data_IF_583146861091
#
_entry.id   IF_583146861091
#
_cell.length_a   1.000
_cell.length_b   1.000
_cell.length_c   1.000
_cell.angle_alpha   90.00
_cell.angle_beta   90.00
_cell.angle_gamma   90.00
#
_symmetry.space_group_name_H-M   'P 1'
#
loop_
_entity.id
_entity.type
_entity.pdbx_description
1 polymer ?
#
# COMPACT_ATOMS: atom_id res chain seq x y z
N UNK A 1 1.76 -3.35 -16.45
CA UNK A 1 1.21 -2.26 -15.66
C UNK A 1 1.99 -1.95 -15.22
N UNK A 2 2.37 -1.95 -13.61
CA UNK A 2 3.78 -1.78 -12.56
C UNK A 2 4.82 -2.11 -13.08
N UNK A 3 5.02 -3.27 -14.08
CA UNK A 3 6.27 -3.59 -14.25
C UNK A 3 7.50 -3.85 -14.79
N UNK A 4 7.10 -2.53 -16.14
CA UNK A 4 8.31 -2.27 -17.17
C UNK A 4 8.84 -0.94 -16.48
N UNK A 5 8.71 -0.30 -15.56
CA UNK A 5 9.66 0.80 -15.34
C UNK A 5 10.49 0.43 -13.81
N UNK A 6 10.60 -0.72 -12.92
CA UNK A 6 11.60 -0.93 -12.16
C UNK A 6 12.95 -1.31 -12.71
N UNK A 7 12.87 -2.23 -14.08
CA UNK A 7 14.30 -2.24 -15.36
C UNK A 7 14.49 -0.85 -16.15
N UNK A 8 13.68 -0.10 -16.55
CA UNK A 8 13.35 0.66 -17.49
C UNK A 8 14.34 2.07 -16.71
N UNK A 9 15.78 1.94 -17.04
CA UNK A 9 16.31 3.35 -16.88
C UNK A 9 17.44 3.84 -18.43
N UNK A 10 17.17 4.42 -19.43
CA UNK A 10 18.21 4.92 -19.92
C UNK A 10 18.14 6.58 -19.57
N UNK A 11 19.52 7.48 -19.79
CA UNK A 11 19.70 8.31 -19.03
C UNK A 11 19.77 9.34 -20.69
N UNK A 12 18.34 10.24 -19.89
CA UNK A 12 18.20 11.33 -20.93
C UNK A 12 19.29 12.56 -20.36
N UNK A 13 20.30 12.80 -21.23
CA UNK A 13 21.16 13.78 -20.75
C UNK A 13 20.81 15.35 -21.68
N UNK A 14 19.99 16.19 -20.51
CA UNK A 14 20.73 17.19 -21.07
C UNK A 14 20.77 18.63 -20.15
N UNK A 15 21.38 19.39 -19.99
CA UNK A 15 21.47 20.85 -19.99
C UNK A 15 20.71 21.51 -19.10
N UNK A 16 21.68 21.91 -17.64
CA UNK A 16 21.64 23.43 -17.43
C UNK A 16 20.62 24.89 -18.30
N UNK A 17 20.28 25.94 -17.78
CA UNK A 17 20.40 27.03 -17.16
C UNK A 17 18.74 27.69 -16.66
N UNK A 18 19.00 28.46 -15.68
CA UNK A 18 18.62 29.54 -15.24
C UNK A 18 16.94 30.20 -15.82
N UNK A 19 16.21 30.59 -15.09
CA UNK A 19 16.32 31.74 -13.98
C UNK A 19 14.78 32.18 -13.70
N UNK A 20 14.87 32.48 -12.32
CA UNK A 20 14.31 33.51 -11.49
C UNK A 20 12.87 33.94 -11.45
N UNK A 21 12.40 34.15 -10.36
CA UNK A 21 12.00 35.09 -9.13
C UNK A 21 10.25 35.67 -8.90
N UNK A 22 10.12 36.08 -8.17
CA UNK A 22 8.77 37.24 -7.60
C UNK A 22 7.66 36.94 -7.89
N UNK A 23 6.80 36.46 -6.38
CA UNK A 23 6.20 37.55 -5.97
C UNK A 23 5.22 37.49 -4.33
N UNK A 24 6.13 38.35 -3.66
CA UNK A 24 5.89 38.58 -2.02
C UNK A 24 4.38 38.85 -2.37
N UNK A 25 4.04 38.45 -1.30
CA UNK A 25 3.29 40.09 0.07
C UNK A 25 2.80 38.99 0.91
N UNK A 26 2.80 39.72 2.19
CA UNK A 26 2.61 39.59 3.85
C UNK A 26 1.28 39.86 3.91
N UNK A 27 0.47 39.21 5.24
CA UNK A 27 0.13 40.12 6.56
C UNK A 27 0.21 39.38 7.46
N UNK A 28 0.85 40.26 8.62
CA UNK A 28 0.62 39.83 9.55
C UNK A 28 -0.57 40.31 10.42
N UNK A 29 -0.98 39.91 11.36
CA UNK A 29 -1.82 40.24 11.89
C UNK A 29 -2.30 39.80 13.59
N UNK A 30 -1.84 40.82 14.90
CA UNK A 30 -1.48 40.21 16.21
C UNK A 30 -2.63 40.41 16.99
N UNK A 31 -3.15 39.49 17.76
CA UNK A 31 -3.81 39.93 19.02
C UNK A 31 -3.93 39.19 20.18
N UNK A 32 -3.19 39.61 20.95
CA UNK A 32 -2.77 39.13 22.46
C UNK A 32 -3.91 39.70 23.04
N UNK A 33 -5.09 38.57 23.91
CA UNK A 33 -5.46 39.03 25.53
C UNK A 33 -5.44 37.66 26.33
N UNK A 34 -5.50 37.77 27.52
CA UNK A 34 -5.23 36.46 28.59
C UNK A 34 -6.60 36.45 29.10
N UNK A 35 -7.03 35.44 29.12
CA UNK A 35 -7.67 35.36 30.92
C UNK A 35 -8.42 33.74 31.22
N UNK A 36 -7.69 33.05 32.41
CA UNK A 36 -8.57 32.68 33.37
C UNK A 36 -9.79 31.45 33.13
N UNK A 37 -9.36 30.29 33.24
CA UNK A 37 -10.35 28.70 34.28
C UNK A 37 -11.54 29.30 34.11
N UNK A 38 -12.48 27.74 34.28
CA UNK A 38 -13.41 27.17 35.17
C UNK A 38 -13.33 25.93 34.68
N UNK A 39 -13.14 24.52 35.75
CA UNK A 39 -13.88 23.58 35.66
C UNK A 39 -15.51 23.66 35.72
N UNK A 40 -15.81 22.48 35.17
CA UNK A 40 -17.30 22.26 36.23
C UNK A 40 -17.30 20.84 34.51
N UNK A 41 -17.65 19.46 36.07
CA UNK A 41 -17.68 18.57 35.28
C UNK A 41 -19.35 18.35 36.04
N UNK A 42 -20.08 17.13 35.54
CA UNK A 42 -21.55 16.78 35.58
C UNK A 42 -22.45 16.22 34.49
N UNK A 43 -22.94 14.94 34.42
CA UNK A 43 -23.22 14.18 33.60
C UNK A 43 -25.35 13.92 33.27
N UNK A 44 -25.63 13.99 32.38
CA UNK A 44 -26.61 12.63 31.62
C UNK A 44 -26.81 12.87 30.34
N UNK A 45 -27.33 11.53 30.48
CA UNK A 45 -27.88 10.93 29.27
C UNK A 45 -29.24 11.28 28.37
N UNK A 46 -29.46 11.27 27.29
CA UNK A 46 -30.83 10.70 26.30
C UNK A 46 -30.77 11.55 25.01
N UNK A 47 -30.59 11.26 24.01
CA UNK A 47 -30.66 11.96 22.62
C UNK A 47 -31.24 10.48 22.20
N UNK A 48 -32.71 10.58 21.42
CA UNK A 48 -33.10 9.89 20.66
C UNK A 48 -32.56 9.43 19.58
N UNK A 49 -32.17 8.54 18.85
CA UNK A 49 -31.54 8.27 17.47
C UNK A 49 -32.62 8.54 16.52
N UNK A 50 -31.76 9.23 15.81
CA UNK A 50 -32.85 9.64 14.68
C UNK A 50 -32.40 8.63 13.27
N UNK A 51 -33.32 8.37 12.21
CA UNK A 51 -33.44 7.33 11.30
C UNK A 51 -32.15 7.98 10.24
N UNK A 52 -31.32 8.95 10.17
CA UNK A 52 -30.13 9.23 9.92
C UNK A 52 -28.68 8.67 10.27
N UNK A 53 -29.21 7.81 11.94
CA UNK A 53 -27.76 7.70 12.87
C UNK A 53 -27.80 6.36 12.41
N UNK A 54 -28.95 5.17 12.21
CA UNK A 54 -29.27 3.75 11.73
C UNK A 54 -28.37 3.39 10.63
N UNK A 55 -28.51 4.60 9.19
CA UNK A 55 -27.71 3.92 7.82
C UNK A 55 -26.04 4.53 8.38
N UNK A 56 -25.85 5.35 8.90
CA UNK A 56 -24.40 5.12 9.58
C UNK A 56 -23.78 4.05 10.03
N UNK A 57 -24.37 3.39 11.35
CA UNK A 57 -24.43 2.33 12.28
C UNK A 57 -24.30 1.22 10.78
N UNK A 58 -25.28 1.07 10.56
CA UNK A 58 -24.93 -0.27 9.32
C UNK A 58 -23.50 -0.61 8.43
N UNK A 59 -23.25 0.97 7.75
CA UNK A 59 -21.89 0.89 7.22
C UNK A 59 -20.86 0.85 8.68
N UNK A 60 -21.07 1.26 9.50
CA UNK A 60 -19.90 1.04 10.39
C UNK A 60 -19.61 -0.19 10.92
N UNK A 61 -20.70 -1.73 10.79
CA UNK A 61 -20.76 -2.63 10.95
C UNK A 61 -19.91 -3.68 9.88
N UNK A 62 -19.13 -2.82 8.64
CA UNK A 62 -18.40 -3.92 7.86
C UNK A 62 -17.30 -2.97 8.07
N UNK A 63 -16.36 -2.75 8.94
CA UNK A 63 -15.01 -2.37 9.08
C UNK A 63 -14.95 -2.78 10.65
N UNK A 64 -14.09 -3.88 10.60
CA UNK A 64 -13.59 -4.78 12.33
C UNK A 64 -12.12 -3.74 12.40
N UNK A 65 -11.71 -2.57 11.64
CA UNK A 65 -10.14 -1.74 12.00
C UNK A 65 -10.80 -1.72 13.75
N UNK A 66 -10.31 -1.57 14.70
CA UNK A 66 -10.20 -1.27 16.04
C UNK A 66 -9.58 0.67 15.98
N UNK A 67 -10.02 0.85 17.05
CA UNK A 67 -9.84 2.90 17.14
C UNK A 67 -8.23 2.81 17.96
N UNK A 68 -7.95 1.80 18.68
CA UNK A 68 -6.53 1.03 19.41
C UNK A 68 -5.54 0.92 17.89
N UNK A 69 -4.37 1.19 17.78
CA UNK A 69 -3.24 1.33 16.87
C UNK A 69 -1.87 1.71 17.37
N UNK A 70 -0.93 0.43 17.07
CA UNK A 70 0.01 0.62 17.45
C UNK A 70 1.09 1.42 17.56
N UNK A 71 0.72 2.92 16.46
CA UNK A 71 1.77 3.77 16.11
C UNK A 71 1.33 5.25 16.46
N UNK A 72 1.59 6.24 16.75
CA UNK A 72 1.54 7.54 17.01
C UNK A 72 0.95 8.48 16.37
N UNK A 73 -0.32 9.06 16.58
CA UNK A 73 -1.25 9.40 15.22
C UNK A 73 -0.62 10.62 15.00
N UNK A 74 0.15 10.98 15.57
CA UNK A 74 0.78 12.23 14.83
C UNK A 74 2.04 12.16 14.32
N UNK A 75 2.98 11.75 13.92
CA UNK A 75 4.30 10.64 13.72
C UNK A 75 3.21 9.95 11.89
N UNK A 76 1.92 9.80 11.54
CA UNK A 76 2.21 8.79 10.58
C UNK A 76 2.62 9.55 9.35
N UNK A 77 2.06 11.09 8.80
CA UNK A 77 2.71 11.56 7.73
C UNK A 77 4.51 11.46 7.91
N UNK A 78 4.83 11.76 9.06
CA UNK A 78 6.25 11.64 8.42
C UNK A 78 7.30 10.51 8.35
N UNK A 79 6.45 9.36 9.24
CA UNK A 79 6.86 8.11 9.25
C UNK A 79 6.49 7.91 7.48
N UNK A 80 5.56 7.88 6.89
CA UNK A 80 5.19 7.68 5.57
C UNK A 80 6.32 8.36 4.85
N UNK A 81 6.24 9.70 5.11
CA UNK A 81 7.20 10.57 4.16
C UNK A 81 8.52 9.91 4.17
N UNK A 82 9.52 9.41 5.42
CA UNK A 82 10.33 8.56 5.59
C UNK A 82 10.66 7.27 5.10
N UNK A 83 9.67 7.16 5.19
CA UNK A 83 9.42 5.56 4.11
C UNK A 83 9.35 6.24 2.58
N UNK A 84 8.90 6.98 2.53
CA UNK A 84 9.20 6.95 0.40
C UNK A 84 10.15 7.87 0.16
N UNK A 85 10.94 8.38 0.72
CA UNK A 85 11.86 9.23 0.49
C UNK A 85 13.08 8.80 1.00
N UNK A 86 12.71 7.92 2.03
CA UNK A 86 14.22 7.21 2.55
C UNK A 86 14.62 5.71 1.98
N UNK A 87 12.95 5.16 2.05
CA UNK A 87 13.03 3.60 1.15
C UNK A 87 12.71 3.16 0.07
N UNK A 88 11.84 3.45 -0.43
CA UNK A 88 10.76 2.86 -1.41
C UNK A 88 11.48 4.29 -2.70
N UNK A 89 11.61 5.21 -2.78
CA UNK A 89 11.84 5.69 -4.18
C UNK A 89 13.59 5.89 -4.63
N UNK A 90 14.66 6.09 -3.62
CA UNK A 90 16.13 5.07 -3.51
C UNK A 90 15.87 3.90 -4.03
N UNK A 91 15.54 3.43 -3.32
CA UNK A 91 15.61 1.43 -3.47
C UNK A 91 14.95 1.06 -4.80
N UNK A 92 13.27 1.90 -4.77
CA UNK A 92 12.42 0.93 -6.13
C UNK A 92 13.36 1.80 -7.62
N UNK A 93 13.42 2.78 -7.59
CA UNK A 93 13.76 3.70 -8.77
C UNK A 93 15.47 3.86 -8.92
N UNK A 94 16.10 3.99 -8.00
CA UNK A 94 17.74 3.67 -7.92
C UNK A 94 18.42 2.39 -7.41
N UNK A 95 17.73 1.20 -7.22
CA UNK A 95 18.08 0.33 -7.03
C UNK A 95 18.96 -0.68 -7.54
N UNK A 96 18.72 -0.98 -8.72
CA UNK A 96 19.68 -1.55 -9.89
C UNK A 96 20.86 -0.61 -10.34
N UNK A 97 20.58 0.68 -10.20
CA UNK A 97 22.08 1.47 -11.04
C UNK A 97 22.82 1.71 -9.19
N UNK A 98 22.26 1.34 -8.37
CA UNK A 98 23.60 1.39 -7.36
C UNK A 98 24.09 -0.11 -7.32
N UNK A 99 23.06 -1.18 -7.66
CA UNK A 99 24.16 -2.54 -7.68
C UNK A 99 24.76 -2.13 -9.03
N UNK A 100 24.47 -1.79 -10.37
CA UNK A 100 25.41 -1.70 -11.63
C UNK A 100 26.84 -1.09 -11.09
N UNK A 101 26.69 -0.29 -10.09
CA UNK A 101 27.77 0.71 -9.73
C UNK A 101 28.90 -0.11 -9.16
N UNK A 102 28.03 -0.84 -7.95
CA UNK A 102 29.09 -1.67 -7.22
C UNK A 102 29.63 -2.94 -7.82
N UNK A 103 28.89 -3.67 -8.76
CA UNK A 103 29.16 -4.50 -9.29
C UNK A 103 30.14 -4.14 -10.85
N UNK A 104 30.12 -2.67 -11.26
CA UNK A 104 31.14 -2.22 -11.67
C UNK A 104 30.67 -2.46 -13.41
N UNK A 105 29.30 -3.00 -13.78
CA UNK A 105 28.64 -3.29 -15.06
C UNK A 105 27.88 -2.51 -15.47
N UNK A 106 27.95 -2.12 -16.94
CA UNK A 106 26.84 -0.72 -17.24
C UNK A 106 25.05 -1.72 -17.53
N UNK A 107 25.64 -2.76 -17.92
CA UNK A 107 24.39 -3.52 -18.27
C UNK A 107 24.49 -5.12 -17.77
N UNK A 108 23.45 -5.20 -16.64
CA UNK A 108 23.33 -6.15 -16.20
C UNK A 108 22.43 -7.52 -16.93
N UNK A 109 23.31 -8.62 -16.74
CA UNK A 109 22.44 -10.02 -17.03
C UNK A 109 21.09 -9.90 -16.25
N UNK A 110 20.04 -10.06 -17.41
CA UNK A 110 18.67 -10.44 -16.58
C UNK A 110 18.58 -11.98 -15.32
N UNK A 111 19.32 -12.45 -14.95
CA UNK A 111 19.45 -13.29 -14.00
C UNK A 111 19.84 -12.59 -13.12
N UNK A 112 20.79 -11.67 -13.17
CA UNK A 112 21.47 -10.94 -12.12
C UNK A 112 20.68 -9.51 -11.55
N UNK A 113 19.97 -8.74 -12.74
CA UNK A 113 18.98 -7.80 -12.89
C UNK A 113 17.37 -8.42 -11.70
N UNK A 114 17.16 -9.77 -11.52
CA UNK A 114 15.74 -9.85 -11.13
C UNK A 114 16.69 -10.34 -9.77
N UNK A 115 17.75 -10.95 -9.76
CA UNK A 115 18.52 -11.20 -7.86
C UNK A 115 18.30 -9.89 -7.02
N UNK A 116 18.98 -9.10 -7.91
CA UNK A 116 19.40 -8.01 -7.46
C UNK A 116 18.38 -6.96 -6.90
N UNK A 117 16.46 -7.38 -7.91
CA UNK A 117 15.63 -6.66 -6.98
C UNK A 117 15.33 -7.11 -6.26
N UNK A 118 15.33 -8.63 -6.14
CA UNK A 118 14.63 -9.78 -4.59
C UNK A 118 15.58 -8.89 -3.52
N UNK A 119 17.01 -9.11 -3.93
CA UNK A 119 17.64 -8.65 -2.45
C UNK A 119 17.29 -7.06 -2.65
N UNK A 120 17.31 -6.00 -3.50
CA UNK A 120 16.57 -4.21 -3.03
C UNK A 120 15.52 -4.08 -2.60
N UNK A 121 14.50 -5.41 -2.66
CA UNK A 121 12.99 -5.53 -2.58
C UNK A 121 13.33 -6.06 -0.51
N UNK A 122 14.21 -6.97 -0.71
CA UNK A 122 14.18 -7.29 0.77
C UNK A 122 14.53 -6.25 2.14
N UNK A 123 15.87 -5.43 1.15
CA UNK A 123 16.26 -4.66 2.19
C UNK A 123 15.02 -3.68 2.45
N UNK A 124 14.26 -3.29 1.85
CA UNK A 124 13.33 -2.23 2.00
C UNK A 124 12.41 -2.80 2.77
N UNK A 125 11.86 -3.95 2.47
CA UNK A 125 11.01 -4.36 3.48
C UNK A 125 11.73 -4.70 4.63
N UNK A 126 13.14 -4.91 5.23
CA UNK A 126 13.59 -5.03 6.43
C UNK A 126 13.32 -3.44 6.98
N UNK A 127 14.18 -2.60 6.18
CA UNK A 127 14.17 -1.42 6.82
C UNK A 127 12.50 -0.84 6.82
N UNK A 128 12.03 -1.24 5.88
CA UNK A 128 10.28 -0.50 6.57
C UNK A 128 9.83 -1.46 7.91
N UNK A 129 10.20 -2.65 7.90
CA UNK A 129 9.77 -3.45 9.46
C UNK A 129 10.57 -2.36 10.43
N UNK A 130 11.59 -2.11 10.29
CA UNK A 130 12.52 -1.87 11.45
C UNK A 130 11.81 -0.14 11.62
N UNK A 131 11.64 0.76 10.54
CA UNK A 131 11.15 2.00 11.19
C UNK A 131 9.84 1.43 11.78
N UNK A 132 9.12 0.63 11.35
CA UNK A 132 7.47 0.69 11.97
C UNK A 132 7.48 0.19 13.37
N UNK A 133 8.89 -0.53 13.65
CA UNK A 133 8.53 -0.97 14.93
C UNK A 133 9.45 -0.04 15.85
N UNK A 134 10.44 1.58 14.85
CA UNK A 134 11.04 2.14 16.18
C UNK A 134 9.90 3.48 16.32
N UNK A 135 8.83 3.17 15.67
CA UNK A 135 7.61 4.27 15.18
C UNK A 135 6.43 4.01 16.21
N UNK A 136 6.21 2.32 16.64
CA UNK A 136 5.39 2.34 17.82
C UNK A 136 5.22 2.75 18.36
N UNK A 137 4.64 2.57 19.33
CA UNK A 137 3.97 2.62 20.90
C UNK A 137 5.12 2.29 22.05
N UNK A 138 5.76 2.25 22.83
CA UNK A 138 6.73 1.55 23.72
C UNK A 138 5.85 0.55 23.97
N UNK A 139 4.72 0.37 24.25
CA UNK A 139 3.56 -0.94 24.75
C UNK A 139 3.61 -1.59 23.84
N UNK A 140 3.87 -1.69 22.35
CA UNK A 140 3.21 -2.36 21.62
C UNK A 140 4.56 -2.64 20.82
N UNK A 141 6.06 -2.91 21.46
CA UNK A 141 6.89 -3.04 20.92
C UNK A 141 7.26 -4.84 20.10
N UNK A 142 6.37 -5.29 20.11
CA UNK A 142 5.74 -6.43 19.79
C UNK A 142 5.33 -7.04 18.85
N UNK A 143 4.97 -6.18 17.84
CA UNK A 143 3.87 -6.13 16.57
C UNK A 143 4.60 -7.31 15.55
N UNK A 144 3.55 -8.48 15.71
CA UNK A 144 3.58 -9.27 14.56
C UNK A 144 2.78 -8.57 13.31
N UNK A 145 3.45 -8.10 12.44
CA UNK A 145 2.94 -7.28 11.36
C UNK A 145 2.03 -8.51 10.62
N UNK A 146 2.17 -9.60 10.66
CA UNK A 146 1.27 -10.90 9.52
C UNK A 146 0.20 -11.12 10.76
N UNK A 147 0.25 -11.26 11.95
CA UNK A 147 -0.93 -12.10 12.88
C UNK A 147 -2.26 -10.93 13.09
N UNK A 148 -3.30 -11.84 13.16
CA UNK A 148 -4.23 -10.91 13.75
C UNK A 148 -4.47 -10.67 14.43
N UNK A 149 -5.03 -9.36 14.91
CA UNK A 149 -5.58 -8.84 16.05
C UNK A 149 -5.58 -9.69 16.98
N UNK A 150 -4.89 -10.43 17.78
CA UNK A 150 -5.01 -10.91 18.97
C UNK A 150 -5.34 -10.94 20.54
N UNK A 151 -6.62 -9.71 20.27
CA UNK A 151 -7.89 -9.35 21.19
C UNK A 151 -8.99 -10.58 21.52
N UNK A 152 -9.10 -11.58 21.41
CA UNK A 152 -9.68 -13.12 20.92
C UNK A 152 -9.52 -13.44 22.37
N UNK A 153 -8.92 -12.82 23.03
CA UNK A 153 -8.75 -13.49 24.69
C UNK A 153 -10.05 -14.68 25.09
N UNK A 154 -10.28 -16.09 25.04
CA UNK A 154 -10.75 -16.81 25.80
C UNK A 154 -12.19 -16.96 25.25
N UNK A 155 -12.48 -17.64 24.15
CA UNK A 155 -13.70 -18.78 24.13
C UNK A 155 -13.08 -19.83 22.78
N UNK A 156 -12.92 -21.15 23.21
CA UNK A 156 -12.01 -21.80 22.76
C UNK A 156 -13.07 -22.72 21.63
N UNK A 157 -14.36 -22.21 21.05
CA UNK A 157 -15.09 -23.16 20.19
C UNK A 157 -15.50 -22.10 18.85
N UNK A 158 -14.82 -20.92 18.67
CA UNK A 158 -14.86 -20.32 18.11
C UNK A 158 -13.79 -19.72 16.67
N UNK A 159 -12.35 -20.74 16.72
CA UNK A 159 -11.36 -20.95 16.06
C UNK A 159 -11.79 -20.82 14.19
N UNK A 160 -12.34 -22.07 14.56
CA UNK A 160 -13.28 -22.84 13.35
C UNK A 160 -13.96 -21.88 12.50
N UNK A 161 -14.68 -20.71 13.11
CA UNK A 161 -15.20 -19.86 12.14
C UNK A 161 -15.03 -18.84 11.54
N UNK A 162 -13.59 -17.95 12.88
CA UNK A 162 -12.97 -17.09 12.30
C UNK A 162 -11.99 -17.61 11.49
N UNK A 163 -11.65 -18.46 11.45
CA UNK A 163 -10.90 -19.26 9.91
C UNK A 163 -11.68 -19.03 8.61
N UNK A 164 -13.00 -19.27 8.51
CA UNK A 164 -13.96 -19.26 7.44
C UNK A 164 -14.31 -18.12 6.61
N UNK A 165 -14.52 -16.45 7.66
CA UNK A 165 -14.53 -15.66 7.04
C UNK A 165 -13.50 -15.23 6.29
N UNK A 166 -12.21 -15.02 6.86
CA UNK A 166 -10.73 -14.22 6.01
C UNK A 166 -10.75 -14.99 4.66
N UNK A 167 -11.19 -16.20 4.38
CA UNK A 167 -10.98 -17.50 3.60
C UNK A 167 -12.17 -16.74 2.72
N UNK A 168 -13.40 -16.34 2.77
CA UNK A 168 -14.24 -16.21 2.03
C UNK A 168 -13.87 -15.11 1.68
N UNK A 169 -13.49 -14.00 2.92
CA UNK A 169 -13.46 -12.54 2.15
C UNK A 169 -12.11 -12.56 0.85
N UNK A 170 -11.11 -13.35 1.11
CA UNK A 170 -10.03 -13.61 -0.03
C UNK A 170 -10.65 -13.94 -1.07
N UNK A 171 -11.19 -14.69 -1.16
CA UNK A 171 -12.19 -15.34 -2.08
C UNK A 171 -13.14 -14.07 -3.06
N UNK A 172 -13.92 -13.63 -2.40
CA UNK A 172 -14.47 -12.50 -3.15
C UNK A 172 -13.60 -11.13 -3.10
N UNK A 173 -12.73 -10.71 -2.50
CA UNK A 173 -11.91 -9.94 -2.95
C UNK A 173 -11.08 -10.14 -4.02
N UNK A 174 -10.24 -10.90 -4.35
CA UNK A 174 -9.88 -11.99 -5.21
C UNK A 174 -10.60 -11.44 -6.38
N UNK A 175 -11.99 -12.35 -6.66
CA UNK A 175 -13.26 -11.61 -7.58
C UNK A 175 -13.37 -10.42 -8.14
N UNK A 176 -13.53 -9.76 -7.00
CA UNK A 176 -13.58 -8.33 -7.13
C UNK A 176 -12.86 -7.71 -7.80
N UNK A 177 -11.29 -8.22 -7.78
CA UNK A 177 -10.36 -7.31 -8.07
C UNK A 177 -10.41 -7.92 -10.06
N UNK A 178 -10.04 -9.33 -10.13
CA UNK A 178 -10.67 -9.87 -11.24
C UNK A 178 -11.64 -8.71 -12.24
N UNK A 179 -12.97 -8.80 -11.83
CA UNK A 179 -13.84 -8.66 -12.08
C UNK A 179 -13.63 -6.83 -12.56
N UNK A 180 -12.87 -6.07 -11.63
CA UNK A 180 -12.81 -4.79 -11.65
C UNK A 180 -12.01 -4.56 -12.71
N UNK A 181 -10.45 -5.62 -13.06
CA UNK A 181 -9.99 -5.85 -14.32
C UNK A 181 -10.27 -5.63 -15.37
N UNK A 182 -10.90 -6.92 -15.14
CA UNK A 182 -11.64 -7.14 -16.52
C UNK A 182 -12.38 -5.98 -17.07
N UNK A 183 -13.42 -5.39 -16.34
CA UNK A 183 -14.15 -4.41 -16.78
C UNK A 183 -13.10 -3.20 -17.16
N UNK A 184 -12.20 -2.78 -16.64
CA UNK A 184 -11.29 -1.63 -16.45
C UNK A 184 -10.24 -2.14 -18.02
N UNK A 185 -10.26 -3.19 -18.25
CA UNK A 185 -9.68 -3.41 -19.41
C UNK A 185 -10.57 -3.51 -20.50
N UNK A 186 -11.76 -3.83 -20.41
CA UNK A 186 -13.20 -3.67 -21.46
C UNK A 186 -13.46 -1.90 -21.77
N UNK A 187 -13.22 -1.21 -20.92
CA UNK A 187 -13.14 0.34 -21.19
C UNK A 187 -12.64 0.93 -21.81
N UNK A 188 -11.05 0.43 -21.35
CA UNK A 188 -10.16 1.21 -21.67
C UNK A 188 -9.83 0.82 -23.48
N UNK A 189 -10.04 -0.65 -23.86
CA UNK A 189 -9.84 -1.12 -25.20
C UNK A 189 -11.01 -0.21 -26.07
N UNK A 190 -11.96 0.07 -25.62
CA UNK A 190 -13.38 0.72 -25.90
C UNK A 190 -12.84 1.75 -26.53
N UNK A 191 -12.01 2.75 -25.51
CA UNK A 191 -11.70 3.86 -25.59
C UNK A 191 -10.69 4.56 -26.15
N UNK A 192 -9.57 3.98 -26.20
CA UNK A 192 -8.17 3.94 -26.72
C UNK A 192 -7.78 2.93 -27.52
N UNK A 193 -8.70 1.91 -27.78
CA UNK A 193 -8.14 0.69 -28.65
C UNK A 193 -6.80 0.34 -27.93
N UNK A 194 -6.80 -1.60 -28.48
CA UNK A 194 -5.78 -2.48 -27.87
C UNK A 194 -4.42 -2.11 -28.20
N UNK A 195 -4.04 -0.98 -26.63
CA UNK A 195 -2.28 -1.20 -26.97
C UNK A 195 -2.05 -1.85 -26.15
N UNK A 196 -1.03 -2.86 -26.63
CA UNK A 196 -0.68 -3.95 -26.44
C UNK A 196 0.27 -3.38 -25.62
N UNK A 197 0.02 -4.12 -23.83
CA UNK A 197 0.68 -3.69 -22.71
C UNK A 197 2.06 -3.99 -22.98
N UNK A 198 2.57 -2.78 -23.06
CA UNK A 198 4.46 -2.90 -22.98
C UNK A 198 4.95 -3.49 -21.81
N UNK A 199 4.94 -4.86 -21.57
CA UNK A 199 5.40 -5.82 -20.78
C UNK A 199 6.83 -6.23 -21.12
N UNK A 200 7.38 -5.63 -22.41
CA UNK A 200 8.68 -6.54 -22.89
C UNK A 200 10.09 -6.19 -22.73
N UNK A 201 10.19 -5.88 -21.29
CA UNK A 201 10.87 -6.08 -20.32
C UNK A 201 11.41 -7.14 -19.14
N UNK A 202 9.53 -7.12 -18.87
CA UNK A 202 9.52 -8.06 -17.80
C UNK A 202 9.59 -9.78 -18.72
N UNK A 203 9.11 -9.53 -20.02
CA UNK A 203 8.99 -10.74 -20.66
C UNK A 203 10.20 -11.21 -21.16
N UNK A 204 11.27 -10.30 -21.38
CA UNK A 204 12.56 -10.77 -21.73
C UNK A 204 13.07 -11.39 -20.59
N UNK A 205 12.74 -10.88 -19.11
CA UNK A 205 13.39 -11.52 -18.22
C UNK A 205 13.35 -12.75 -18.10
N UNK A 206 11.74 -12.56 -17.99
CA UNK A 206 11.12 -14.29 -17.96
C UNK A 206 11.68 -15.03 -18.86
N UNK A 207 11.42 -15.00 -20.18
CA UNK A 207 12.16 -15.73 -21.08
C UNK A 207 13.63 -15.96 -21.61
N UNK A 208 14.40 -14.96 -19.97
CA UNK A 208 15.82 -15.65 -19.77
C UNK A 208 16.26 -16.94 -19.17
N UNK A 209 15.17 -17.56 -18.27
CA UNK A 209 15.17 -19.02 -17.74
C UNK A 209 14.77 -18.53 -16.32
N UNK A 210 15.07 -19.99 -15.83
CA UNK A 210 13.84 -20.76 -14.77
C UNK A 210 14.68 -19.67 -13.59
N UNK A 211 15.71 -19.33 -13.31
CA UNK A 211 16.08 -18.57 -12.23
C UNK A 211 15.62 -17.33 -12.24
N UNK A 212 15.25 -16.51 -13.35
CA UNK A 212 14.75 -15.77 -13.36
C UNK A 212 13.18 -15.67 -13.44
N UNK A 213 12.31 -16.39 -13.69
CA UNK A 213 11.08 -16.73 -13.46
C UNK A 213 10.87 -17.32 -12.08
N UNK A 214 11.58 -17.87 -11.28
CA UNK A 214 11.49 -18.33 -10.18
C UNK A 214 11.69 -16.63 -9.48
N UNK A 215 12.68 -15.87 -9.53
CA UNK A 215 12.95 -14.28 -8.96
C UNK A 215 11.83 -13.56 -9.14
N UNK A 216 11.53 -13.73 -10.33
CA UNK A 216 10.35 -12.75 -10.91
C UNK A 216 9.05 -13.35 -9.46
N UNK A 217 8.55 -14.67 -9.69
CA UNK A 217 7.78 -15.03 -8.87
C UNK A 217 7.87 -14.64 -7.05
N UNK A 218 9.43 -14.44 -6.69
CA UNK A 218 9.43 -14.52 -5.74
C UNK A 218 9.14 -12.92 -5.19
N UNK A 219 9.62 -12.18 -5.82
CA UNK A 219 9.50 -10.61 -5.77
C UNK A 219 8.28 -9.86 -6.00
N UNK A 220 7.51 -10.45 -6.93
CA UNK A 220 5.93 -10.25 -7.59
C UNK A 220 5.16 -10.67 -6.68
N UNK A 221 5.01 -11.85 -6.15
CA UNK A 221 3.86 -12.53 -5.71
C UNK A 221 4.09 -12.84 -4.32
N UNK A 222 5.46 -12.78 -3.75
CA UNK A 222 5.95 -12.73 -1.84
C UNK A 222 6.16 -11.45 -1.87
N UNK A 223 7.33 -11.35 -1.98
CA UNK A 223 8.17 -10.04 -1.39
C UNK A 223 7.30 -8.29 -1.44
N UNK A 224 7.31 -8.21 -2.26
CA UNK A 224 6.32 -7.01 -3.07
C UNK A 224 5.14 -6.91 -2.62
N UNK A 225 3.70 -7.91 -2.45
CA UNK A 225 2.99 -7.64 -2.04
C UNK A 225 2.97 -7.68 -0.38
N UNK A 226 3.70 -8.23 0.58
CA UNK A 226 3.89 -8.55 1.86
C UNK A 226 4.22 -7.03 2.19
N UNK A 227 5.06 -6.41 1.62
CA UNK A 227 5.63 -5.00 1.75
C UNK A 227 4.72 -3.73 1.71
N UNK A 228 3.79 -3.76 0.60
CA UNK A 228 3.17 -3.04 0.21
C UNK A 228 2.08 -3.01 1.54
N UNK A 229 1.29 -4.44 1.84
CA UNK A 229 0.42 -4.21 2.61
C UNK A 229 0.48 -4.21 3.99
N UNK A 230 2.29 -4.03 4.33
CA UNK A 230 2.22 -3.83 6.00
C UNK A 230 2.52 -2.34 5.94
N UNK A 231 3.04 -1.41 4.78
CA UNK A 231 2.55 -0.09 4.35
C UNK A 231 1.71 0.63 4.45
N UNK A 232 0.65 0.31 3.61
CA UNK A 232 -0.64 0.81 2.84
C UNK A 232 -1.47 0.25 3.89
N UNK A 233 -1.77 -1.18 4.07
CA UNK A 233 -2.69 -1.95 4.67
C UNK A 233 -3.02 -1.93 6.28
N UNK A 234 -1.94 -2.43 6.62
CA UNK A 234 -1.52 -2.22 8.23
C UNK A 234 -1.34 -0.81 9.24
N UNK A 235 -0.55 -0.33 8.10
CA UNK A 235 0.17 0.89 8.85
C UNK A 235 -0.80 2.29 8.44
N UNK A 236 -0.94 2.60 7.31
CA UNK A 236 -1.24 3.83 6.62
C UNK A 236 -2.85 3.91 6.86
N UNK A 237 -3.52 2.67 6.52
CA UNK A 237 -4.93 2.73 6.50
C UNK A 237 -5.66 2.54 7.94
N UNK A 238 -4.76 1.44 8.83
CA UNK A 238 -5.21 1.72 10.00
C UNK A 238 -5.22 3.11 10.92
N UNK A 239 -4.18 3.58 10.62
CA UNK A 239 -3.81 5.19 11.28
C UNK A 239 -4.90 5.96 10.77
N UNK A 240 -5.09 5.90 9.94
CA UNK A 240 -6.06 6.96 9.14
C UNK A 240 -7.62 7.00 9.78
N UNK A 241 -7.72 5.46 9.88
CA UNK A 241 -8.58 4.91 9.96
C UNK A 241 -8.96 5.30 11.65
N UNK A 242 -8.26 5.24 12.30
CA UNK A 242 -8.31 5.69 14.15
C UNK A 242 -8.50 7.48 14.05
N UNK A 243 -8.57 8.04 13.30
CA UNK A 243 -8.83 9.35 13.24
C UNK A 243 -10.17 9.76 12.00
N UNK A 244 -10.62 8.98 11.20
CA UNK A 244 -11.29 9.50 10.39
C UNK A 244 -12.78 8.56 10.22
N UNK A 245 -13.28 8.61 9.13
CA UNK A 245 -14.51 7.33 8.90
C UNK A 245 -13.43 6.57 7.86
N UNK A 246 -13.63 5.55 8.14
CA UNK A 246 -13.06 4.49 7.77
C UNK A 246 -12.91 4.22 5.85
N UNK A 247 -14.02 5.18 5.34
CA UNK A 247 -13.88 4.94 4.09
C UNK A 247 -13.42 6.31 3.62
N UNK A 248 -12.89 7.36 4.36
CA UNK A 248 -11.95 8.17 4.03
C UNK A 248 -10.79 7.98 4.18
N UNK A 249 -10.30 6.96 5.14
CA UNK A 249 -9.14 6.38 4.96
C UNK A 249 -8.83 5.13 4.35
N UNK A 250 -9.80 4.80 4.04
CA UNK A 250 -9.58 3.78 2.36
C UNK A 250 -9.54 4.52 1.33
N UNK A 251 -9.85 5.14 0.64
CA UNK A 251 -9.52 5.91 -0.18
C UNK A 251 -8.17 6.80 -0.14
N UNK A 252 -7.95 7.65 1.05
CA UNK A 252 -6.61 7.91 1.06
C UNK A 252 -5.35 7.27 1.18
N UNK A 253 -5.96 5.85 1.53
CA UNK A 253 -4.29 4.95 1.74
C UNK A 253 -4.48 4.42 -0.05
N UNK A 254 -6.04 4.31 -0.43
CA UNK A 254 -5.59 3.60 -1.92
C UNK A 254 -5.05 4.25 -3.20
N UNK A 255 -5.57 5.57 -2.56
CA UNK A 255 -4.54 7.30 -3.37
C UNK A 255 -3.36 6.76 -3.30
N UNK A 256 -2.56 6.95 -1.87
CA UNK A 256 -1.16 7.03 -1.79
C UNK A 256 -0.47 5.75 -2.26
N UNK A 257 -1.37 4.15 -2.23
CA UNK A 257 -0.71 3.39 -3.20
C UNK A 257 -0.59 3.37 -4.38
N UNK A 258 -1.43 3.96 -4.97
CA UNK A 258 -2.25 4.27 -6.35
C UNK A 258 -0.55 5.02 -6.95
N UNK A 259 -0.40 6.49 -5.97
CA UNK A 259 0.48 7.35 -6.58
C UNK A 259 2.12 6.56 -6.13
N UNK A 260 2.42 5.77 -5.15
CA UNK A 260 3.76 5.58 -5.04
C UNK A 260 3.89 4.52 -6.51
N UNK A 261 3.39 4.08 -7.17
CA UNK A 261 3.61 3.30 -8.56
C UNK A 261 4.37 4.37 -9.69
N UNK A 262 4.03 5.48 -9.12
CA UNK A 262 4.30 6.48 -10.63
C UNK A 262 4.13 6.03 -11.81
N UNK A 263 2.95 5.56 -12.09
CA UNK A 263 2.49 5.45 -13.33
C UNK A 263 1.00 5.93 -13.71
N UNK A 264 0.75 6.77 -14.56
CA UNK A 264 -0.06 7.59 -14.84
C UNK A 264 -1.13 7.31 -15.38
N UNK A 265 -0.57 5.81 -16.28
CA UNK A 265 -1.55 5.07 -17.42
C UNK A 265 -2.44 4.11 -16.28
N UNK A 266 -2.00 3.66 -15.47
CA UNK A 266 -2.26 2.72 -14.02
C UNK A 266 -3.32 3.14 -13.33
N UNK A 267 -3.22 4.61 -12.73
CA UNK A 267 -3.42 5.20 -11.65
C UNK A 267 -4.64 4.57 -10.89
N UNK A 268 -5.78 4.36 -12.28
CA UNK A 268 -6.86 4.64 -11.95
C UNK A 268 -7.12 2.56 -11.57
N UNK A 269 -6.87 1.79 -11.91
CA UNK A 269 -6.29 0.71 -11.51
C UNK A 269 -6.25 0.49 -10.63
N UNK A 270 -4.73 0.84 -10.33
CA UNK A 270 -3.78 0.46 -9.23
C UNK A 270 -4.95 1.61 -7.85
N UNK A 271 -5.60 2.70 -8.11
CA UNK A 271 -6.75 3.18 -7.21
C UNK A 271 -7.83 2.00 -6.84
N UNK A 272 -8.54 1.49 -8.03
CA UNK A 272 -9.20 0.68 -7.43
C UNK A 272 -8.60 -0.77 -7.42
N UNK A 273 -7.78 -1.62 -6.76
CA UNK A 273 -6.87 -2.67 -6.84
C UNK A 273 -6.98 -2.18 -5.10
N UNK A 274 -6.22 -0.77 -5.04
CA UNK A 274 -5.75 -0.15 -3.68
C UNK A 274 -7.07 -0.52 -2.92
N UNK A 275 -8.19 0.05 -3.44
CA UNK A 275 -9.48 0.34 -2.93
C UNK A 275 -10.15 -1.41 -2.68
N UNK A 276 -10.00 -2.35 -3.15
CA UNK A 276 -10.66 -3.53 -2.76
C UNK A 276 -9.71 -4.63 -1.78
N UNK A 277 -8.05 -4.57 -2.19
CA UNK A 277 -7.36 -4.84 -1.02
C UNK A 277 -7.37 -4.13 0.23
N UNK A 278 -7.56 -2.63 0.35
CA UNK A 278 -8.20 -1.89 1.47
C UNK A 278 -9.47 -2.71 2.17
N UNK A 279 -10.45 -2.50 1.47
CA UNK A 279 -11.59 -3.56 1.99
C UNK A 279 -11.50 -4.64 2.67
N UNK A 280 -10.81 -5.63 1.94
CA UNK A 280 -10.30 -7.01 2.30
C UNK A 280 -9.78 -6.80 3.46
N UNK A 281 -8.90 -6.45 4.12
CA UNK A 281 -8.13 -6.06 5.26
C UNK A 281 -8.91 -5.73 6.33
N UNK A 282 -9.94 -4.41 5.86
CA UNK A 282 -10.68 -3.59 6.69
C UNK A 282 -12.13 -4.90 6.88
N UNK A 283 -12.30 -5.64 6.87
CA UNK A 283 -13.41 -6.42 6.76
C UNK A 283 -12.53 -7.54 7.11
N UNK A 284 -11.87 -8.01 6.86
CA UNK A 284 -11.14 -10.04 7.67
C UNK A 284 -9.99 -9.73 8.78
N UNK A 285 -9.52 -8.15 9.07
CA UNK A 285 -9.30 -7.99 10.06
C UNK A 285 -7.52 -8.64 10.11
N UNK A 286 -7.74 -9.14 9.18
CA UNK A 286 -6.51 -10.17 9.10
C UNK A 286 -5.77 -9.86 8.12
N UNK A 287 -4.39 -9.24 8.00
CA UNK A 287 -3.39 -8.86 6.87
C UNK A 287 -2.79 -10.23 6.01
N UNK A 288 -2.76 -11.15 6.49
CA UNK A 288 -2.72 -12.61 5.63
C UNK A 288 -4.01 -12.23 4.33
N UNK A 289 -5.20 -11.91 4.75
CA UNK A 289 -6.23 -11.98 4.05
C UNK A 289 -5.89 -11.06 2.54
N UNK A 290 -5.65 -10.22 2.53
CA UNK A 290 -4.99 -9.05 1.53
C UNK A 290 -3.89 -8.95 0.90
N UNK A 291 -2.74 -9.84 1.87
CA UNK A 291 -1.31 -10.57 1.02
C UNK A 291 -1.84 -11.22 0.36
N UNK A 292 -2.73 -12.52 0.98
CA UNK A 292 -2.60 -13.35 -0.03
C UNK A 292 -3.94 -13.22 -1.37
N UNK A 293 -4.52 -12.26 -0.77
CA UNK A 293 -5.26 -11.51 -2.45
C UNK A 293 -4.41 -10.77 -3.56
N UNK A 294 -3.42 -10.14 -2.83
CA UNK A 294 -2.51 -9.00 -3.97
C UNK A 294 -1.73 -10.16 -4.23
N UNK A 295 -0.88 -11.45 -3.41
CA UNK A 295 -0.24 -12.17 -4.07
C UNK A 295 -0.96 -13.06 -4.86
N UNK A 296 -2.21 -13.81 -5.20
CA UNK A 296 -2.79 -14.63 -6.02
C UNK A 296 -3.16 -13.63 -7.35
N UNK A 297 -3.64 -12.04 -7.31
CA UNK A 297 -3.71 -11.31 -8.18
C UNK A 297 -1.83 -11.18 -9.04
N UNK A 298 -1.58 -10.62 -8.45
CA UNK A 298 0.24 -11.01 -9.13
C UNK A 298 0.46 -12.42 -9.77
N UNK A 299 0.30 -13.22 -9.52
CA UNK A 299 0.88 -14.92 -9.40
C UNK A 299 -0.17 -14.78 -11.35
N UNK A 300 -1.70 -14.15 -10.85
CA UNK A 300 -2.49 -14.66 -12.21
C UNK A 300 -1.99 -13.64 -13.38
N UNK A 301 -1.40 -12.38 -13.01
CA UNK A 301 -0.89 -11.54 -13.98
C UNK A 301 0.55 -11.91 -14.44
N UNK A 302 0.94 -12.38 -13.60
CA UNK A 302 2.67 -13.16 -14.12
C UNK A 302 2.33 -14.38 -15.18
N UNK A 303 1.68 -15.16 -14.67
CA UNK A 303 0.97 -16.26 -15.21
C UNK A 303 0.27 -15.95 -16.93
N UNK A 304 -0.23 -15.36 -16.80
CA UNK A 304 -1.25 -14.47 -18.20
C UNK A 304 0.42 -13.62 -19.03
N UNK A 305 1.32 -13.33 -18.40
CA UNK A 305 2.46 -12.43 -18.97
C UNK A 305 2.96 -13.16 -19.54
N UNK A 306 3.55 -15.10 -19.13
CA UNK A 306 4.43 -15.95 -19.62
C UNK A 306 3.60 -16.97 -20.34
N UNK A 307 2.36 -16.80 -20.89
CA UNK A 307 1.40 -17.77 -21.29
C UNK A 307 1.91 -16.55 -22.62
N UNK A 308 2.51 -15.86 -23.30
CA UNK A 308 2.57 -15.22 -24.43
C UNK A 308 3.94 -15.33 -24.88
#
# INVERSE_FOLDING_TARGET
MILSRWVSFTPVARSSSESDELFRRHSEFRGRLSSTCRLRSGPCCLKSKSSQDEELESVAGLSILGSEIPWEEKKTWSTMAFYMFCLHIPLSFGGLSMVSGILHQRHLEPQTQVLSLVLVQMVELSGTVFLLRNTAKPQCKSINFLKGNDNDNNNNNNDSNEGRYWVVGSALGLACIVGFVFLTSLVADQLFGSKAVHNSELEKIMASGEVSRSGCFALYCLVAPILEEIVYRRFLLSSLASRMEWKKALVISSGVFAASHMSGEDLVQLFGIGCVLGACYSWSGNLASSVLVHSLYNALTLLLADSV
#
